data_IF_490286298093
#
_entry.id   IF_490286298093
#
_cell.length_a   1.000
_cell.length_b   1.000
_cell.length_c   1.000
_cell.angle_alpha   90.00
_cell.angle_beta   90.00
_cell.angle_gamma   90.00
#
_symmetry.space_group_name_H-M   'P 1'
#
loop_
_entity.id
_entity.type
_entity.pdbx_description
1 polymer ?
#
# COMPACT_ATOMS: atom_id res chain seq x y z
N UNK A 1 4.10 14.42 18.83
CA UNK A 1 4.30 13.85 17.10
C UNK A 1 2.96 12.94 16.79
N UNK A 2 2.50 13.30 15.98
CA UNK A 2 1.30 12.28 15.47
C UNK A 2 2.41 11.46 14.62
N UNK A 3 1.96 10.22 14.18
CA UNK A 3 3.02 9.27 13.72
C UNK A 3 1.69 9.54 12.39
N UNK A 4 2.61 10.18 11.08
CA UNK A 4 1.76 10.24 9.85
C UNK A 4 2.26 8.44 9.32
N UNK A 5 1.54 7.82 9.44
CA UNK A 5 1.19 6.66 8.99
C UNK A 5 1.19 6.82 7.72
N UNK A 6 1.89 5.85 6.56
CA UNK A 6 1.51 5.87 5.33
C UNK A 6 0.82 4.68 5.25
N UNK A 7 0.17 5.05 3.59
CA UNK A 7 -0.59 3.62 3.41
C UNK A 7 -0.75 3.67 2.34
N UNK A 8 -0.64 2.06 1.86
CA UNK A 8 -0.15 1.89 0.39
C UNK A 8 -1.38 1.03 0.55
N UNK A 9 -1.66 0.63 -1.03
CA UNK A 9 -2.61 -0.76 -1.84
C UNK A 9 -1.55 -1.00 -2.64
N UNK A 10 -1.70 -2.39 -2.60
CA UNK A 10 -0.50 -3.62 -2.71
C UNK A 10 -1.48 -4.71 -3.72
N UNK A 11 -1.17 -4.73 -5.09
CA UNK A 11 -1.68 -6.32 -5.68
C UNK A 11 -1.55 -7.34 -5.23
N UNK A 12 -2.56 -7.73 -5.52
CA UNK A 12 -2.93 -9.09 -4.33
C UNK A 12 -1.81 -10.37 -4.73
N UNK A 13 -1.88 -10.32 -5.84
CA UNK A 13 -0.61 -10.89 -6.47
C UNK A 13 0.89 -11.07 -6.33
N UNK A 14 1.05 -9.79 -5.99
CA UNK A 14 2.18 -9.55 -5.15
C UNK A 14 2.29 -9.69 -4.32
N UNK A 15 1.13 -9.88 -3.47
CA UNK A 15 2.02 -10.44 -1.76
C UNK A 15 2.66 -11.10 -1.61
N UNK A 16 3.39 -12.66 -2.17
CA UNK A 16 4.30 -13.34 -2.04
C UNK A 16 5.56 -12.83 -2.31
N UNK A 17 5.50 -11.60 -3.11
CA UNK A 17 6.64 -11.06 -3.01
C UNK A 17 7.47 -10.22 -2.11
N UNK A 18 6.60 -9.82 -0.83
CA UNK A 18 6.79 -9.55 0.14
C UNK A 18 7.56 -9.88 0.91
N UNK A 19 7.99 -11.33 0.77
CA UNK A 19 8.55 -12.42 1.65
C UNK A 19 8.43 -12.36 3.00
N UNK A 20 6.96 -11.76 3.47
CA UNK A 20 6.93 -11.58 5.12
C UNK A 20 7.83 -10.69 5.62
N UNK A 21 8.30 -9.48 4.92
CA UNK A 21 8.51 -8.15 5.23
C UNK A 21 7.89 -7.54 6.32
N UNK A 22 8.45 -6.86 7.11
CA UNK A 22 7.87 -5.79 8.26
C UNK A 22 8.18 -4.76 8.60
N UNK A 23 7.37 -3.66 8.88
CA UNK A 23 7.80 -2.45 9.26
C UNK A 23 8.83 -1.80 8.06
N UNK A 24 10.31 -1.58 8.38
CA UNK A 24 10.82 -0.59 7.48
C UNK A 24 11.00 -1.50 6.24
N UNK A 25 11.54 -2.60 6.46
CA UNK A 25 11.38 -3.53 5.42
C UNK A 25 10.52 -3.77 4.68
N UNK A 26 9.12 -3.69 4.98
CA UNK A 26 7.72 -3.63 4.35
C UNK A 26 7.92 -2.38 3.30
N UNK A 27 7.98 -1.26 4.32
CA UNK A 27 7.70 0.21 3.87
C UNK A 27 8.97 -0.20 2.23
N UNK A 28 10.25 -0.16 2.61
CA UNK A 28 11.42 -0.15 1.59
C UNK A 28 10.79 -0.42 0.33
N UNK A 29 9.94 -2.15 0.46
CA UNK A 29 9.74 -2.95 -0.48
C UNK A 29 8.25 -2.31 -1.14
N UNK A 30 7.36 -1.63 -0.04
CA UNK A 30 6.35 -1.07 -1.05
C UNK A 30 6.74 -0.07 -1.72
N UNK A 31 7.16 1.01 -1.25
CA UNK A 31 8.35 2.14 -2.60
C UNK A 31 8.76 1.65 -3.28
N UNK A 32 9.74 0.35 -3.78
CA UNK A 32 10.11 -0.42 -4.52
C UNK A 32 8.81 -0.67 -5.25
N UNK A 33 7.87 -0.91 -4.87
CA UNK A 33 6.31 -2.06 -5.81
C UNK A 33 6.06 -0.71 -6.58
N UNK A 34 5.76 0.50 -5.77
CA UNK A 34 4.81 1.98 -6.33
C UNK A 34 5.98 2.14 -7.69
N UNK A 35 7.14 2.20 -7.14
CA UNK A 35 7.53 2.55 -8.52
C UNK A 35 7.70 1.74 -9.81
N UNK A 36 7.58 0.49 -9.39
CA UNK A 36 6.93 -0.72 -10.98
C UNK A 36 5.39 -0.50 -10.51
N UNK A 37 4.74 -0.11 -10.42
CA UNK A 37 3.33 -0.06 -10.76
C UNK A 37 2.74 -1.49 -10.27
N UNK A 38 2.90 -1.81 -9.15
CA UNK A 38 2.58 -2.94 -8.69
C UNK A 38 1.73 -2.81 -7.38
N UNK A 39 2.08 -1.48 -6.93
CA UNK A 39 1.34 -0.84 -5.65
C UNK A 39 1.01 0.63 -5.64
N UNK A 40 -0.36 1.48 -5.13
CA UNK A 40 -0.16 2.71 -5.14
C UNK A 40 0.21 3.35 -3.84
N UNK A 41 0.58 4.21 -3.70
CA UNK A 41 1.15 5.03 -2.22
C UNK A 41 -0.18 5.83 -2.32
N UNK A 42 -1.33 6.24 -1.50
CA UNK A 42 -2.56 6.48 -1.22
C UNK A 42 -2.16 7.73 0.06
N UNK A 43 -1.30 7.95 1.06
CA UNK A 43 -0.81 8.41 2.06
C UNK A 43 -1.65 9.94 2.00
N UNK A 44 -1.46 10.09 0.45
CA UNK A 44 -1.95 11.79 0.37
C UNK A 44 -3.51 11.88 -0.33
N UNK A 45 -4.00 10.65 -0.59
CA UNK A 45 -5.37 10.74 -1.07
C UNK A 45 -6.60 11.23 -0.17
N UNK A 46 -6.69 12.23 -1.07
CA UNK A 46 -7.97 13.02 0.17
C UNK A 46 -9.34 12.72 -0.13
N UNK A 47 -9.70 11.65 -1.57
CA UNK A 47 -10.90 11.67 -2.30
C UNK A 47 -11.18 10.36 -1.81
N UNK A 48 -12.06 10.15 -0.57
CA UNK A 48 -13.10 9.53 -0.13
C UNK A 48 -13.79 7.96 -0.99
N UNK A 49 -13.95 9.11 -2.07
CA UNK A 49 -14.44 7.64 -3.22
C UNK A 49 -13.93 7.08 -3.43
N UNK A 50 -12.38 7.12 -3.97
CA UNK A 50 -11.09 6.51 -4.54
C UNK A 50 -10.98 5.45 -3.60
N UNK A 51 -10.32 6.24 -2.53
CA UNK A 51 -10.29 5.38 -0.91
C UNK A 51 -11.40 4.22 -1.04
N UNK A 52 -12.48 4.35 -1.27
CA UNK A 52 -12.87 3.20 -0.76
C UNK A 52 -13.94 2.52 -2.27
N UNK A 53 -13.09 2.77 -3.23
CA UNK A 53 -13.31 1.92 -4.32
C UNK A 53 -12.04 0.60 -4.00
N UNK A 54 -10.41 1.66 -3.46
CA UNK A 54 -9.67 0.79 -3.10
C UNK A 54 -9.86 -0.40 -2.09
N UNK A 55 -10.41 0.01 -1.36
CA UNK A 55 -11.20 -1.05 0.03
C UNK A 55 -12.10 -1.94 -0.51
N UNK A 56 -12.49 -1.54 -1.09
CA UNK A 56 -14.12 -2.69 -1.99
C UNK A 56 -13.18 -3.34 -3.16
N UNK A 57 -12.30 -3.01 -3.55
CA UNK A 57 -11.55 -3.73 -4.78
C UNK A 57 -11.05 -4.76 -4.06
N UNK A 58 -11.23 -6.48 -4.38
CA UNK A 58 -10.73 -7.70 -4.30
C UNK A 58 -8.78 -7.52 -4.83
N UNK A 59 -9.01 -7.27 -5.85
CA UNK A 59 -7.65 -6.93 -6.90
C UNK A 59 -6.34 -6.04 -5.48
N UNK A 60 -6.65 -5.22 -4.74
CA UNK A 60 -5.67 -4.84 -4.18
C UNK A 60 -5.89 -4.95 -2.02
N UNK A 61 -4.79 -4.88 -1.60
CA UNK A 61 -4.68 -4.86 0.21
C UNK A 61 -4.16 -4.07 0.64
N UNK A 62 -4.07 -3.43 1.12
CA UNK A 62 -4.32 -2.15 2.18
C UNK A 62 -3.03 -2.47 3.05
N UNK A 63 -2.24 -2.18 3.32
CA UNK A 63 -0.83 -1.78 3.85
C UNK A 63 -0.54 -0.33 4.88
N UNK A 64 -0.30 -0.24 6.05
CA UNK A 64 -0.05 0.75 6.89
C UNK A 64 1.09 0.44 7.55
N UNK A 65 1.79 1.34 7.04
CA UNK A 65 3.08 1.40 7.51
C UNK A 65 3.80 3.17 7.87
#
# INVERSE_FOLDING_TARGET
MQATYKIYYLQRDCVPELGGAIFEELRRQLVDMVAQGKALDATNITDQRLLHALDTDRTYIKYYC
#
